data_IF_477910264624
#
_entry.id   IF_477910264624
#
_cell.length_a   1.000
_cell.length_b   1.000
_cell.length_c   1.000
_cell.angle_alpha   90.00
_cell.angle_beta   90.00
_cell.angle_gamma   90.00
#
_symmetry.space_group_name_H-M   'P 1'
#
loop_
_entity.id
_entity.type
_entity.pdbx_description
1 polymer ?
#
# COMPACT_ATOMS: atom_id res chain seq x y z
N UNK A 1 2.33 5.83 10.10
CA UNK A 1 1.48 5.08 9.57
C UNK A 1 0.65 3.89 9.71
N UNK A 2 -0.57 3.80 9.76
CA UNK A 2 -1.14 2.17 9.32
C UNK A 2 -0.65 1.14 8.73
N UNK A 3 -0.44 0.05 8.83
CA UNK A 3 0.43 -0.78 8.02
C UNK A 3 -1.03 -1.72 7.55
N UNK A 4 -1.16 -2.08 6.10
CA UNK A 4 -2.09 -3.04 6.27
C UNK A 4 -2.05 -4.22 5.39
N UNK A 5 -2.23 -5.47 5.83
CA UNK A 5 -1.97 -6.79 5.50
C UNK A 5 -3.16 -7.38 4.69
N UNK A 6 -2.76 -7.70 3.26
CA UNK A 6 -3.46 -8.02 2.51
C UNK A 6 -4.23 -9.77 3.02
N UNK A 7 -5.18 -9.99 3.60
CA UNK A 7 -6.13 -11.21 4.32
C UNK A 7 -5.64 -12.26 3.20
N UNK A 8 -5.23 -12.13 1.84
CA UNK A 8 -5.51 -13.19 1.03
C UNK A 8 -4.23 -13.73 0.50
N UNK A 9 -3.13 -13.03 0.64
CA UNK A 9 -1.70 -13.48 0.12
C UNK A 9 -0.74 -13.36 1.49
N UNK A 10 -0.84 -12.14 2.36
CA UNK A 10 -0.24 -11.74 3.43
C UNK A 10 0.68 -10.99 2.89
N UNK A 11 0.61 -9.83 2.12
CA UNK A 11 1.56 -8.98 1.51
C UNK A 11 1.20 -7.72 2.69
N UNK A 12 1.90 -6.70 3.10
CA UNK A 12 2.20 -5.69 4.01
C UNK A 12 2.55 -4.18 3.20
N UNK A 13 1.43 -3.59 2.78
CA UNK A 13 1.61 -2.27 2.58
C UNK A 13 2.05 -1.47 3.58
N UNK A 14 3.37 -0.75 3.42
CA UNK A 14 3.45 0.25 4.59
C UNK A 14 3.66 1.39 3.84
N UNK A 15 2.72 2.04 4.24
CA UNK A 15 2.95 3.69 3.96
C UNK A 15 4.00 4.33 3.88
N UNK A 16 4.50 4.09 4.84
CA UNK A 16 6.04 4.89 5.00
C UNK A 16 7.15 4.57 3.64
N UNK A 17 6.72 3.41 2.77
CA UNK A 17 7.65 2.96 1.82
C UNK A 17 6.63 2.93 0.39
N UNK A 18 4.95 3.26 0.30
CA UNK A 18 4.55 3.15 -0.37
C UNK A 18 4.63 2.42 -1.07
N UNK A 19 4.22 1.88 -2.59
CA UNK A 19 4.91 1.07 -3.50
C UNK A 19 5.33 1.42 -5.13
N UNK A 20 6.44 1.45 -4.98
CA UNK A 20 7.49 2.26 -6.33
C UNK A 20 6.91 1.48 -7.20
N UNK A 21 6.86 0.17 -7.27
CA UNK A 21 6.45 -0.80 -8.10
C UNK A 21 5.34 -0.39 -9.18
N UNK A 22 4.55 0.52 -8.20
CA UNK A 22 3.09 0.43 -9.01
C UNK A 22 2.55 1.99 -8.69
N UNK A 23 3.94 2.54 -9.01
CA UNK A 23 4.02 4.64 -9.20
C UNK A 23 3.31 5.24 -7.60
N UNK A 24 2.95 4.14 -6.67
CA UNK A 24 2.64 4.77 -5.01
C UNK A 24 4.39 5.46 -4.16
N UNK A 25 4.01 6.74 -4.08
CA UNK A 25 5.17 6.95 -3.38
C UNK A 25 5.05 6.93 -1.66
N UNK A 26 6.01 6.93 -1.02
CA UNK A 26 6.37 7.15 0.23
C UNK A 26 5.64 7.96 1.24
N UNK A 27 4.39 7.94 2.00
CA UNK A 27 3.89 8.51 2.31
C UNK A 27 2.29 8.80 1.95
N UNK A 28 1.76 7.86 1.05
CA UNK A 28 0.64 7.64 0.79
C UNK A 28 -0.31 6.48 1.23
N UNK A 29 -1.29 7.36 2.23
CA UNK A 29 -2.26 5.86 2.84
C UNK A 29 -2.75 5.31 2.10
N UNK A 30 -3.56 4.00 2.68
CA UNK A 30 -3.56 3.42 2.24
C UNK A 30 -5.41 3.27 1.33
N UNK A 31 -5.85 4.42 2.03
CA UNK A 31 -7.30 4.93 1.64
C UNK A 31 -6.91 5.81 0.44
N UNK A 32 -6.12 6.54 0.00
CA UNK A 32 -5.32 6.83 -0.75
C UNK A 32 -4.85 6.16 -2.44
N UNK A 33 -4.95 4.69 -2.17
CA UNK A 33 -4.42 4.12 -2.93
C UNK A 33 -4.69 3.83 -3.80
N UNK A 34 -5.24 3.56 -5.64
CA UNK A 34 -5.77 3.19 -6.30
C UNK A 34 -6.55 1.89 -6.28
N UNK A 35 -7.92 1.88 -6.11
CA UNK A 35 -8.98 0.76 -6.40
C UNK A 35 -8.42 -0.18 -7.44
N UNK A 36 -7.65 -0.06 -8.32
CA UNK A 36 -7.07 -0.92 -8.97
C UNK A 36 -5.33 -2.01 -8.38
N UNK A 37 -5.06 -1.01 -7.27
CA UNK A 37 -4.03 -2.32 -6.81
C UNK A 37 -4.15 -3.54 -5.90
N UNK A 38 -3.29 -4.49 -6.64
CA UNK A 38 -3.47 -6.02 -6.30
C UNK A 38 -2.26 -6.40 -5.73
#
# INVERSE_FOLDING_TARGET
MQKYECIACGYIYDPEKGDPTQDIPPGTAFEDVPDDWV
#
